data_IF_303716369156
#
_entry.id   IF_303716369156
#
_cell.length_a   1.000
_cell.length_b   1.000
_cell.length_c   1.000
_cell.angle_alpha   90.00
_cell.angle_beta   90.00
_cell.angle_gamma   90.00
#
_symmetry.space_group_name_H-M   'P 1'
#
loop_
_entity.id
_entity.type
_entity.pdbx_description
1 polymer ?
#
# COMPACT_ATOMS: atom_id res chain seq x y z
N UNK A 1 6.04 -11.11 -5.12
CA UNK A 1 6.19 -9.94 -6.22
C UNK A 1 4.70 -10.20 -7.00
N UNK A 2 3.61 -10.27 -7.19
CA UNK A 2 2.55 -10.50 -7.83
C UNK A 2 1.55 -10.09 -6.77
N UNK A 3 1.53 -9.95 -5.01
CA UNK A 3 0.85 -9.46 -4.23
C UNK A 3 1.53 -8.27 -3.98
N UNK A 4 2.53 -7.93 -4.29
CA UNK A 4 3.00 -6.56 -3.94
C UNK A 4 2.77 -5.51 -4.88
N UNK A 5 2.66 -6.00 -6.29
CA UNK A 5 2.20 -4.93 -7.41
C UNK A 5 0.46 -4.87 -7.56
N UNK A 6 0.12 -5.83 -7.34
CA UNK A 6 -1.75 -5.75 -6.64
C UNK A 6 -2.22 -4.58 -5.45
N UNK A 7 -0.97 -4.56 -4.34
CA UNK A 7 -1.08 -3.94 -3.27
C UNK A 7 -0.98 -2.56 -3.33
N UNK A 8 0.63 -2.25 -4.44
CA UNK A 8 0.78 -1.05 -4.18
C UNK A 8 -0.06 -0.17 -5.13
N UNK A 9 -0.06 -0.77 -6.24
CA UNK A 9 -0.99 -0.13 -7.74
C UNK A 9 -2.64 -0.05 -6.87
N UNK A 10 -3.17 -0.99 -6.01
CA UNK A 10 -4.63 -0.53 -5.65
C UNK A 10 -4.56 0.63 -4.53
N UNK A 11 -3.50 0.85 -3.53
CA UNK A 11 -3.54 1.94 -2.83
C UNK A 11 -2.70 3.34 -3.84
N UNK A 12 -2.06 3.42 -5.28
CA UNK A 12 -1.89 4.87 -5.18
C UNK A 12 -3.45 5.10 -6.00
N UNK A 13 -3.92 4.00 -6.38
CA UNK A 13 -5.44 4.00 -7.12
C UNK A 13 -6.51 5.09 -6.14
N UNK A 14 -6.40 4.37 -4.90
CA UNK A 14 -7.36 5.03 -4.48
C UNK A 14 -6.84 6.52 -3.62
N UNK A 15 -5.58 6.84 -3.43
CA UNK A 15 -4.91 7.91 -2.78
C UNK A 15 -5.16 8.77 -4.20
N UNK A 16 -4.88 8.11 -5.24
CA UNK A 16 -4.95 9.64 -6.60
C UNK A 16 -6.53 9.59 -7.00
N UNK A 17 -7.63 8.73 -6.57
CA UNK A 17 -8.62 9.30 -7.27
C UNK A 17 -9.86 9.93 -6.13
N UNK A 18 -9.60 9.90 -4.69
CA UNK A 18 -10.29 9.88 -3.70
C UNK A 18 -10.16 10.41 -2.79
N UNK A 19 -8.10 10.50 -2.71
CA UNK A 19 -7.56 11.23 -1.31
C UNK A 19 -7.92 13.04 -1.83
N UNK A 20 -7.94 13.92 -0.75
CA UNK A 20 -7.95 14.97 -0.48
C UNK A 20 -6.92 15.05 0.91
N UNK A 21 -6.37 15.26 0.36
CA UNK A 21 -4.43 15.38 1.43
C UNK A 21 -4.77 16.60 2.48
N UNK A 22 -5.76 17.63 2.49
CA UNK A 22 -5.82 18.52 3.09
C UNK A 22 -6.47 18.31 3.80
N UNK A 23 -7.58 17.21 3.74
CA UNK A 23 -8.83 16.57 4.98
C UNK A 23 -8.19 15.97 5.75
N UNK A 24 -7.09 15.27 5.41
CA UNK A 24 -6.39 14.09 6.67
C UNK A 24 -5.78 14.99 7.38
N UNK A 25 -5.52 16.39 7.93
CA UNK A 25 -5.51 17.06 8.78
C UNK A 25 -6.43 18.40 9.41
N UNK A 26 -6.36 18.56 10.84
CA UNK A 26 -7.03 19.13 11.37
C UNK A 26 -5.47 20.27 11.56
N UNK A 27 -5.85 21.45 10.84
CA UNK A 27 -5.31 22.39 11.64
C UNK A 27 -5.90 24.22 11.90
N UNK A 28 -5.23 23.79 13.31
CA UNK A 28 -5.60 25.37 14.20
C UNK A 28 -5.33 26.44 13.98
N UNK A 29 -5.67 27.95 13.83
CA UNK A 29 -5.06 28.87 14.08
C UNK A 29 -5.63 29.84 14.56
N UNK A 30 -4.18 30.71 15.14
CA UNK A 30 -5.21 31.41 15.98
C UNK A 30 -5.69 32.51 15.59
N UNK A 31 -5.61 33.57 16.17
CA UNK A 31 -6.29 35.33 15.42
C UNK A 31 -5.67 35.78 14.42
N UNK A 32 -4.10 35.73 14.87
CA UNK A 32 -2.97 36.23 14.13
C UNK A 32 -2.57 35.12 12.93
N UNK A 33 -3.59 34.12 12.08
CA UNK A 33 -3.66 33.00 11.48
C UNK A 33 -1.88 32.22 11.72
N UNK A 34 -1.10 32.68 12.77
CA UNK A 34 -0.01 31.53 13.12
C UNK A 34 -1.30 30.12 13.90
N UNK A 35 -0.13 28.88 13.04
CA UNK A 35 -0.82 28.05 13.48
C UNK A 35 -0.80 27.39 14.92
N UNK A 36 -2.01 26.79 15.58
CA UNK A 36 -2.12 26.98 17.27
C UNK A 36 -1.61 25.16 17.61
N UNK A 37 -2.26 24.43 16.63
CA UNK A 37 -2.19 22.97 16.45
C UNK A 37 -2.89 22.88 15.62
N UNK A 38 -1.84 21.29 15.40
CA UNK A 38 -1.98 20.88 14.10
C UNK A 38 -2.21 19.26 14.38
N UNK A 39 -3.41 18.26 14.44
CA UNK A 39 -4.05 17.08 14.48
C UNK A 39 -4.20 15.93 13.12
N UNK A 40 -4.34 14.73 13.43
CA UNK A 40 -4.77 14.29 11.99
C UNK A 40 -6.10 13.84 12.03
N UNK A 41 -6.86 13.89 10.89
CA UNK A 41 -7.96 13.39 11.26
C UNK A 41 -8.32 12.29 11.13
N UNK A 42 -8.73 11.66 12.14
CA UNK A 42 -9.09 10.44 12.36
C UNK A 42 -9.78 9.08 11.52
N UNK A 43 -10.96 10.17 11.30
CA UNK A 43 -12.13 9.51 11.39
C UNK A 43 -11.84 9.39 9.27
N UNK A 44 -11.37 10.61 8.63
CA UNK A 44 -10.61 10.45 7.26
C UNK A 44 -9.89 9.78 7.44
N UNK A 45 -8.76 9.12 8.04
CA UNK A 45 -7.99 8.52 7.66
C UNK A 45 -8.31 7.11 7.75
N UNK A 46 -9.26 6.77 8.86
CA UNK A 46 -9.99 5.33 8.75
C UNK A 46 -10.91 5.15 7.74
N UNK A 47 -11.83 6.02 6.55
CA UNK A 47 -12.18 5.47 5.92
C UNK A 47 -10.99 5.18 4.69
N UNK A 48 -10.03 6.06 4.58
CA UNK A 48 -9.24 5.62 3.67
C UNK A 48 -8.41 4.65 3.82
N UNK A 49 -8.12 3.64 4.93
CA UNK A 49 -7.68 2.63 5.25
C UNK A 49 -8.65 1.81 4.64
N UNK A 50 -9.99 2.02 5.71
CA UNK A 50 -11.28 0.91 4.91
C UNK A 50 -11.48 0.65 3.62
N UNK A 51 -11.64 1.72 2.66
CA UNK A 51 -11.73 1.56 0.97
C UNK A 51 -10.67 1.00 0.76
N UNK A 52 -8.85 1.29 1.03
CA UNK A 52 -7.61 0.29 0.25
C UNK A 52 -7.71 -0.77 0.99
N UNK A 53 -8.47 -1.68 2.10
CA UNK A 53 -8.40 -2.85 2.24
C UNK A 53 -9.65 -3.56 1.68
N UNK A 54 -10.71 -2.50 1.37
CA UNK A 54 -11.75 -3.63 0.47
C UNK A 54 -11.29 -3.64 -1.02
N UNK A 55 -10.73 -2.52 -1.77
CA UNK A 55 -10.44 -2.76 -3.00
C UNK A 55 -9.35 -3.44 -3.21
N UNK A 56 -8.66 -3.72 -2.42
CA UNK A 56 -7.12 -4.95 -2.55
C UNK A 56 -7.82 -6.15 -2.02
N UNK A 57 -8.85 -5.91 -1.53
CA UNK A 57 -9.70 -7.74 -1.27
C UNK A 57 -10.88 -7.92 -2.20
N UNK A 58 -11.14 -7.11 -3.17
CA UNK A 58 -11.58 -7.02 -4.19
C UNK A 58 -11.41 -7.37 -5.21
N UNK A 59 -10.11 -6.77 -5.61
CA UNK A 59 -8.91 -6.98 -6.38
C UNK A 59 -8.57 -8.83 -6.47
N UNK A 60 -8.45 -9.45 -5.60
CA UNK A 60 -7.30 -10.27 -4.96
C UNK A 60 -8.41 -11.28 -5.28
N UNK A 61 -10.07 -11.32 -5.01
CA UNK A 61 -11.13 -12.40 -4.81
C UNK A 61 -11.67 -12.43 -6.20
N UNK A 62 -11.49 -11.08 -7.45
CA UNK A 62 -11.96 -11.05 -8.71
C UNK A 62 -10.56 -12.34 -9.44
N UNK A 63 -9.73 -11.88 -9.45
CA UNK A 63 -8.30 -12.24 -9.75
C UNK A 63 -8.59 -13.53 -9.45
N UNK A 64 -8.76 -14.40 -8.07
CA UNK A 64 -9.27 -15.93 -7.62
C UNK A 64 -10.12 -16.55 -8.30
N UNK A 65 -11.30 -15.62 -8.52
CA UNK A 65 -12.27 -16.01 -9.33
C UNK A 65 -12.24 -16.17 -11.20
N UNK A 66 -11.14 -15.47 -11.50
CA UNK A 66 -10.80 -15.59 -12.73
C UNK A 66 -12.09 -14.25 -13.51
N UNK A 67 -12.43 -13.49 -12.39
CA UNK A 67 -13.68 -12.89 -12.99
C UNK A 67 -12.60 -11.20 -13.26
N UNK A 68 -12.31 -11.29 -14.71
CA UNK A 68 -10.93 -10.10 -15.09
C UNK A 68 -11.87 -8.72 -15.85
N UNK A 69 -13.22 -8.55 -15.65
CA UNK A 69 -14.55 -7.97 -16.40
C UNK A 69 -14.47 -6.87 -14.91
N UNK A 70 -14.48 -7.25 -14.26
CA UNK A 70 -14.53 -6.71 -12.54
C UNK A 70 -12.86 -5.88 -12.41
N UNK A 71 -11.65 -6.03 -12.99
CA UNK A 71 -10.42 -5.68 -12.73
C UNK A 71 -10.03 -4.93 -14.08
N UNK A 72 -9.46 -3.95 -13.70
CA UNK A 72 -8.41 -3.45 -15.03
C UNK A 72 -6.90 -3.64 -14.74
N UNK A 73 -6.65 -5.03 -16.11
CA UNK A 73 -5.24 -5.44 -15.49
C UNK A 73 -4.03 -4.69 -15.55
N UNK A 74 -4.39 -3.63 -16.83
CA UNK A 74 -3.06 -2.70 -16.74
C UNK A 74 -3.03 -1.83 -15.24
N UNK A 75 -4.30 -1.23 -15.36
CA UNK A 75 -3.80 -0.62 -13.73
C UNK A 75 -3.75 -1.73 -12.49
N UNK A 76 -3.98 -2.83 -12.43
CA UNK A 76 -3.22 -3.71 -11.71
C UNK A 76 -1.74 -3.87 -11.74
N UNK A 77 -1.47 -3.60 -12.94
CA UNK A 77 -0.07 -4.19 -13.39
C UNK A 77 -0.07 -5.80 -14.06
N UNK A 78 -0.69 -6.26 -14.08
CA UNK A 78 -0.54 -7.35 -14.97
C UNK A 78 -0.86 -7.79 -15.87
N UNK A 79 -0.48 -6.82 -16.80
CA UNK A 79 -0.53 -6.85 -18.32
C UNK A 79 0.23 -7.60 -19.19
N UNK A 80 1.71 -7.94 -17.89
CA UNK A 80 2.85 -9.51 -18.57
C UNK A 80 2.34 -10.52 -18.35
N UNK A 81 0.98 -10.87 -17.18
CA UNK A 81 0.36 -12.13 -17.24
C UNK A 81 -0.31 -12.87 -18.19
N UNK A 82 -0.12 -13.98 -18.33
CA UNK A 82 -1.31 -14.41 -19.18
C UNK A 82 -2.65 -14.37 -18.79
N UNK A 83 -3.58 -13.66 -19.64
CA UNK A 83 -4.74 -13.67 -19.42
C UNK A 83 -5.33 -14.60 -19.86
N UNK A 84 -5.32 -16.14 -20.25
CA UNK A 84 -5.93 -17.16 -20.16
C UNK A 84 -5.92 -18.08 -19.13
N UNK A 85 -4.65 -17.80 -18.58
CA UNK A 85 -4.46 -17.96 -17.06
C UNK A 85 -4.95 -17.84 -16.52
N UNK A 86 -5.12 -16.43 -15.99
CA UNK A 86 -5.87 -15.22 -15.16
C UNK A 86 -6.94 -15.76 -14.74
N UNK A 87 -8.02 -16.02 -16.25
CA UNK A 87 -9.65 -16.53 -16.30
C UNK A 87 -9.58 -17.78 -15.63
N UNK A 88 -8.47 -18.51 -15.35
CA UNK A 88 -8.54 -19.45 -14.55
C UNK A 88 -8.44 -19.31 -13.03
N UNK A 89 -8.13 -18.04 -12.61
CA UNK A 89 -7.28 -17.87 -11.05
C UNK A 89 -6.01 -18.40 -11.34
N UNK A 90 -5.33 -18.57 -12.02
CA UNK A 90 -3.80 -19.39 -12.08
C UNK A 90 -2.88 -17.85 -12.36
N UNK A 91 -2.43 -17.30 -11.46
CA UNK A 91 -1.40 -16.32 -11.90
C UNK A 91 0.17 -16.77 -12.50
N UNK A 92 0.41 -17.97 -12.46
CA UNK A 92 1.65 -18.31 -13.32
C UNK A 92 1.85 -19.52 -12.97
N UNK A 93 2.73 -20.34 -14.45
CA UNK A 93 2.98 -21.68 -14.02
C UNK A 93 4.37 -22.24 -14.05
N UNK A 94 4.88 -22.93 -13.22
CA UNK A 94 6.38 -23.62 -13.11
C UNK A 94 6.45 -24.58 -14.05
N UNK A 95 7.37 -24.92 -14.38
CA UNK A 95 8.13 -26.38 -14.83
C UNK A 95 8.32 -27.49 -13.59
N UNK A 96 7.60 -28.72 -13.98
CA UNK A 96 7.85 -29.40 -12.86
C UNK A 96 9.39 -29.40 -12.31
N UNK A 97 10.42 -29.93 -13.40
CA UNK A 97 11.39 -29.61 -13.26
C UNK A 97 12.63 -28.51 -12.11
N UNK A 98 12.06 -27.67 -11.97
CA UNK A 98 12.47 -26.55 -11.10
C UNK A 98 11.63 -27.03 -9.63
N UNK A 99 10.37 -27.67 -9.67
CA UNK A 99 10.07 -28.23 -8.16
C UNK A 99 10.91 -29.49 -7.90
N UNK A 100 11.55 -30.44 -8.89
CA UNK A 100 12.08 -30.95 -8.04
C UNK A 100 13.61 -30.91 -7.89
N UNK A 101 14.23 -29.75 -8.01
CA UNK A 101 15.57 -28.96 -8.30
C UNK A 101 15.84 -29.85 -9.12
N UNK A 102 15.93 -30.18 -10.09
CA UNK A 102 16.59 -30.72 -11.36
C UNK A 102 16.85 -29.88 -12.19
N UNK A 103 18.20 -29.94 -12.58
CA UNK A 103 18.76 -28.13 -13.18
C UNK A 103 18.86 -28.94 -14.73
N UNK A 104 18.98 -30.17 -14.70
CA UNK A 104 18.61 -30.40 -16.28
C UNK A 104 17.37 -30.96 -16.98
N UNK A 105 16.00 -30.67 -15.88
CA UNK A 105 14.69 -30.64 -16.31
C UNK A 105 13.90 -28.96 -15.90
N UNK A 106 15.11 -28.35 -15.39
CA UNK A 106 14.19 -27.25 -15.01
C UNK A 106 13.41 -26.23 -15.91
N UNK A 107 13.56 -26.34 -17.23
CA UNK A 107 12.80 -25.87 -18.40
C UNK A 107 11.92 -26.98 -18.75
N UNK A 108 11.83 -28.14 -19.09
CA UNK A 108 11.56 -28.87 -19.55
C UNK A 108 10.44 -29.69 -18.67
N UNK A 109 9.20 -30.26 -18.97
CA UNK A 109 7.87 -30.90 -18.39
C UNK A 109 7.00 -30.62 -18.71
N UNK A 110 5.94 -30.87 -17.99
CA UNK A 110 4.26 -30.50 -17.93
C UNK A 110 4.71 -29.49 -16.69
N UNK A 111 4.16 -28.24 -16.85
CA UNK A 111 3.76 -26.73 -15.83
C UNK A 111 2.71 -27.10 -15.16
N UNK A 112 3.02 -26.75 -13.60
CA UNK A 112 2.13 -26.91 -12.68
C UNK A 112 1.45 -25.27 -12.31
N UNK A 113 -0.09 -25.26 -12.49
CA UNK A 113 0.05 -23.48 -11.89
C UNK A 113 -0.24 -23.83 -10.71
N UNK A 114 0.26 -22.27 -10.59
CA UNK A 114 -0.29 -21.78 -9.19
C UNK A 114 -1.33 -20.69 -8.70
N UNK A 115 -2.01 -21.00 -7.74
CA UNK A 115 -2.92 -20.15 -7.55
C UNK A 115 -2.89 -19.67 -5.87
N UNK A 116 -3.29 -18.19 -6.21
CA UNK A 116 -3.34 -17.55 -4.56
C UNK A 116 -4.57 -17.39 -3.96
N UNK A 117 -4.72 -17.58 -3.38
CA UNK A 117 -5.91 -17.95 -2.43
C UNK A 117 -6.10 -16.48 -1.36
N UNK A 118 -7.05 -15.43 -1.25
CA UNK A 118 -7.03 -14.77 -0.04
C UNK A 118 -7.49 -15.44 0.85
N UNK A 119 -6.88 -16.02 1.88
CA UNK A 119 -7.23 -16.74 3.10
C UNK A 119 -7.93 -15.89 4.32
N UNK A 120 -8.92 -15.00 3.74
CA UNK A 120 -9.92 -14.30 4.24
C UNK A 120 -9.75 -12.43 5.10
N UNK A 121 -7.83 -13.08 5.45
CA UNK A 121 -7.87 -11.79 6.40
C UNK A 121 -6.57 -10.37 5.59
N UNK A 122 -7.07 -9.45 5.10
CA UNK A 122 -6.35 -8.10 5.16
C UNK A 122 -6.64 -7.49 6.54
N UNK A 123 -5.32 -7.46 7.37
CA UNK A 123 -5.32 -6.28 8.46
C UNK A 123 -4.48 -5.33 7.85
N UNK A 124 -5.04 -4.39 8.27
CA UNK A 124 -4.55 -2.48 8.40
C UNK A 124 -4.60 -2.14 9.66
N UNK A 125 -3.62 -1.17 10.07
CA UNK A 125 -3.52 -0.15 10.46
C UNK A 125 -2.66 1.60 9.95
N UNK A 126 -3.00 2.13 10.51
CA UNK A 126 -2.38 3.88 10.77
C UNK A 126 -1.26 4.15 11.34
N UNK A 127 0.07 4.32 10.63
CA UNK A 127 0.70 4.77 11.60
C UNK A 127 0.85 6.13 11.07
N UNK A 128 1.45 7.41 12.01
CA UNK A 128 1.78 9.09 11.78
C UNK A 128 2.54 8.93 12.43
N UNK A 129 3.44 9.94 12.17
CA UNK A 129 4.98 10.62 12.46
C UNK A 129 4.49 11.99 12.34
N UNK A 130 5.50 12.47 13.68
CA UNK A 130 5.68 14.05 13.35
C UNK A 130 7.04 13.93 13.45
N UNK A 131 8.33 14.72 12.16
CA UNK A 131 9.33 14.72 12.22
C UNK A 131 9.92 16.25 12.65
N UNK A 132 11.02 16.62 13.59
CA UNK A 132 11.66 18.28 13.51
C UNK A 132 11.88 18.18 12.33
N UNK A 133 11.83 19.52 11.88
CA UNK A 133 12.47 19.72 10.35
C UNK A 133 13.39 21.02 10.61
N UNK A 134 13.97 21.72 11.23
CA UNK A 134 15.06 22.25 11.23
C UNK A 134 14.51 23.45 12.68
N UNK A 135 14.19 24.87 12.85
CA UNK A 135 13.37 25.82 13.75
C UNK A 135 12.61 25.89 13.26
N UNK A 136 11.39 25.45 14.35
CA UNK A 136 10.26 25.59 13.67
C UNK A 136 9.09 25.66 12.75
N UNK A 137 9.73 24.34 12.36
CA UNK A 137 9.16 23.43 11.27
C UNK A 137 8.89 22.04 11.92
N UNK A 138 7.98 20.98 11.07
CA UNK A 138 7.62 20.01 11.38
C UNK A 138 6.61 19.31 10.06
N UNK A 139 7.70 17.83 10.13
CA UNK A 139 6.88 17.06 8.90
C UNK A 139 5.51 16.50 9.32
N UNK A 140 4.99 16.19 8.98
CA UNK A 140 3.53 14.66 9.22
C UNK A 140 3.78 14.17 8.10
N UNK A 141 3.59 12.79 8.65
CA UNK A 141 3.47 11.67 7.88
C UNK A 141 2.88 10.91 8.38
N UNK A 142 1.88 10.54 7.23
CA UNK A 142 0.62 9.12 7.69
C UNK A 142 1.09 8.08 6.42
N UNK A 143 1.26 6.71 7.07
CA UNK A 143 1.23 5.85 6.51
C UNK A 143 0.58 4.69 6.82
N UNK A 144 0.26 3.91 6.06
CA UNK A 144 -1.25 2.67 5.95
C UNK A 144 -0.18 1.51 6.18
N UNK A 145 -0.18 0.77 6.82
CA UNK A 145 0.68 -0.98 7.27
C UNK A 145 -0.60 -1.61 7.27
N UNK A 146 -0.45 -2.53 5.86
CA UNK A 146 -1.18 -3.73 5.62
C UNK A 146 -0.67 -4.85 5.74
N UNK A 147 -1.39 -6.26 6.80
CA UNK A 147 -0.78 -7.29 6.77
C UNK A 147 -2.07 -8.54 5.36
N UNK A 148 -1.04 -8.64 4.85
CA UNK A 148 -2.27 -9.71 3.83
C UNK A 148 -1.67 -11.43 4.30
N UNK A 149 -2.82 -11.87 4.56
CA UNK A 149 -2.45 -13.55 4.53
C UNK A 149 -3.10 -14.33 3.33
N UNK A 150 -1.78 -15.25 2.85
CA UNK A 150 -2.70 -15.68 1.31
C UNK A 150 -2.42 -17.17 1.74
N UNK A 151 -2.99 -17.80 0.91
CA UNK A 151 -2.52 -19.20 0.48
C UNK A 151 -1.85 -19.17 -0.74
N UNK A 152 -0.78 -19.66 -1.07
CA UNK A 152 -0.29 -20.29 -1.96
C UNK A 152 -0.44 -21.67 -2.70
N UNK A 153 -1.45 -22.24 -3.34
CA UNK A 153 -2.11 -22.94 -3.32
C UNK A 153 -1.09 -23.81 -5.07
N UNK A 154 -0.23 -25.48 -4.70
CA UNK A 154 0.18 -25.62 -5.43
C UNK A 154 -0.69 -27.27 -5.89
N UNK A 155 -0.56 -27.89 -6.98
CA UNK A 155 -1.06 -29.50 -6.78
C UNK A 155 -0.99 -30.26 -5.89
N UNK A 156 0.12 -30.11 -5.41
CA UNK A 156 1.08 -31.15 -4.39
C UNK A 156 0.95 -30.32 -3.02
N UNK A 157 0.68 -29.63 -2.85
CA UNK A 157 0.71 -28.88 -1.36
C UNK A 157 0.31 -26.92 -1.23
N UNK A 158 -0.02 -26.81 -0.07
CA UNK A 158 -0.34 -25.02 -0.01
C UNK A 158 0.42 -24.96 1.07
N UNK A 159 1.23 -23.63 0.88
CA UNK A 159 1.77 -22.83 1.53
C UNK A 159 1.22 -21.32 2.32
N UNK A 160 0.90 -21.09 3.26
CA UNK A 160 0.97 -20.08 3.68
C UNK A 160 1.90 -19.23 4.11
N UNK A 161 1.37 -17.57 3.02
CA UNK A 161 2.16 -16.70 2.92
C UNK A 161 1.79 -15.49 3.78
N UNK A 162 2.58 -14.26 4.78
CA UNK A 162 2.07 -13.47 4.94
C UNK A 162 3.28 -12.08 4.55
N UNK A 163 2.31 -11.35 3.92
CA UNK A 163 2.83 -9.80 3.43
C UNK A 163 2.73 -8.94 4.00
N UNK A 164 3.82 -8.31 4.88
CA UNK A 164 3.54 -6.80 5.41
C UNK A 164 4.05 -5.76 4.62
N UNK A 165 3.84 -4.92 4.57
CA UNK A 165 3.93 -3.67 3.63
C UNK A 165 3.35 -2.35 4.94
N UNK A 166 4.21 -1.09 4.76
CA UNK A 166 4.01 0.40 5.24
C UNK A 166 4.30 1.29 3.82
N UNK A 167 3.03 1.67 3.20
CA UNK A 167 3.11 2.65 2.45
C UNK A 167 2.53 4.03 3.01
N UNK A 168 3.13 5.30 2.84
CA UNK A 168 3.27 6.50 3.30
C UNK A 168 2.29 6.92 2.12
N UNK A 169 1.41 7.80 2.74
CA UNK A 169 -0.14 7.95 1.93
C UNK A 169 0.04 9.67 2.06
N UNK A 170 0.25 10.08 3.09
CA UNK A 170 0.36 11.38 2.65
C UNK A 170 1.66 12.28 3.85
N UNK A 171 2.20 13.24 3.40
CA UNK A 171 3.55 13.75 4.00
C UNK A 171 2.74 15.40 3.76
N UNK A 172 3.04 16.08 4.68
CA UNK A 172 3.01 17.63 4.28
C UNK A 172 3.91 18.36 5.98
N UNK A 173 4.66 19.41 5.19
CA UNK A 173 5.54 20.17 5.95
C UNK A 173 4.84 21.79 6.13
N UNK A 174 4.79 21.57 7.91
CA UNK A 174 4.47 22.50 8.79
C UNK A 174 5.77 23.60 8.61
N UNK A 175 5.41 24.87 8.28
CA UNK A 175 6.22 25.43 8.52
C UNK A 175 5.30 26.70 9.77
N UNK A 176 6.30 27.05 11.05
CA UNK A 176 6.43 27.64 12.20
C UNK A 176 6.94 29.37 11.61
N UNK A 177 6.41 30.00 12.46
CA UNK A 177 7.00 31.60 12.93
C UNK A 177 8.36 31.54 13.54
N UNK A 178 9.48 32.06 13.01
CA UNK A 178 10.72 32.20 14.25
C UNK A 178 10.02 33.38 14.95
N UNK A 179 10.59 33.08 16.48
CA UNK A 179 10.19 34.08 17.16
C UNK A 179 11.35 35.19 16.85
N UNK A 180 11.09 36.26 17.07
CA UNK A 180 11.90 37.26 16.76
C UNK A 180 13.18 38.00 17.51
N UNK A 181 12.79 36.94 19.02
CA UNK A 181 14.05 37.36 20.01
C UNK A 181 15.64 36.09 19.29
N UNK A 182 15.21 35.58 18.65
CA UNK A 182 16.46 34.44 18.09
C UNK A 182 17.39 35.47 16.97
N UNK A 183 17.13 36.61 16.72
CA UNK A 183 17.55 37.72 15.65
C UNK A 183 18.25 38.95 16.64
N UNK A 184 17.90 38.74 17.67
CA UNK A 184 18.43 39.95 18.49
C UNK A 184 19.71 39.52 19.33
N UNK A 185 20.48 38.30 18.81
CA UNK A 185 21.74 38.03 19.72
C UNK A 185 23.35 38.05 18.58
N UNK A 186 22.98 39.48 17.99
CA UNK A 186 23.90 39.53 17.23
C UNK A 186 24.05 41.34 17.48
N UNK A 187 24.38 42.03 18.46
CA UNK A 187 24.85 42.95 18.73
C UNK A 187 26.42 43.19 18.70
N UNK A 188 26.22 44.19 17.46
CA UNK A 188 27.50 44.94 17.15
C UNK A 188 28.39 45.23 18.21
N UNK A 189 29.62 44.61 18.40
CA UNK A 189 30.75 45.62 18.56
C UNK A 189 32.00 45.52 18.14
#
# INVERSE_FOLDING_TARGET
>A
KVTNIIVHRTVDKVIEKELDIDNLYIINRDNNKNINMIDFNAVEVNKLLSKVINNIQNNFQNIEKGDLSKINIEELGLENYDKKNLKKGIIYRIPLGIIFNNTLLSNFGPTIPIKINLNGNISGSISTKVTNYGINNALLEISINLEINQLVMLPITTEKLSFKTSIPVAMKLIQGIVPSYYFNGIDKN
#
